data_IF_142949245101
#
_entry.id   IF_142949245101
#
_cell.length_a   1.000
_cell.length_b   1.000
_cell.length_c   1.000
_cell.angle_alpha   90.00
_cell.angle_beta   90.00
_cell.angle_gamma   90.00
#
_symmetry.space_group_name_H-M   'P 1'
#
loop_
_entity.id
_entity.type
_entity.pdbx_description
1 polymer ?
#
# COMPACT_ATOMS: atom_id res chain seq x y z
N UNK A 1 15.06 -2.19 14.75
CA UNK A 1 14.01 -1.02 14.40
C UNK A 1 13.84 -1.17 12.81
N UNK A 2 15.03 -1.66 12.17
CA UNK A 2 14.86 -1.75 10.79
C UNK A 2 14.13 -3.57 10.21
N UNK A 3 14.54 -4.16 10.92
CA UNK A 3 13.71 -5.22 10.57
C UNK A 3 12.15 -5.32 11.09
N UNK A 4 11.56 -4.57 11.72
CA UNK A 4 10.32 -4.41 12.10
C UNK A 4 9.74 -3.66 10.93
N UNK A 5 10.26 -2.48 10.36
CA UNK A 5 9.74 -1.82 9.04
C UNK A 5 9.95 -2.93 7.78
N UNK A 6 10.64 -3.61 7.90
CA UNK A 6 10.56 -4.55 6.57
C UNK A 6 9.67 -5.47 7.00
N UNK A 7 9.59 -5.88 8.32
CA UNK A 7 7.96 -6.88 8.78
C UNK A 7 6.76 -6.51 8.25
N UNK A 8 6.53 -5.35 8.65
CA UNK A 8 4.97 -4.68 8.35
C UNK A 8 4.75 -4.10 7.17
N UNK A 9 5.73 -4.34 6.21
CA UNK A 9 5.59 -3.67 4.42
C UNK A 9 5.25 -5.47 4.00
N UNK A 10 6.19 -6.54 4.78
CA UNK A 10 5.33 -8.03 3.72
C UNK A 10 4.38 -8.48 4.23
N UNK A 11 3.45 -7.68 5.11
CA UNK A 11 2.38 -8.54 5.55
C UNK A 11 1.00 -7.58 5.02
N UNK A 12 1.35 -6.86 4.31
CA UNK A 12 -0.05 -6.51 3.26
C UNK A 12 -0.14 -7.27 2.02
N UNK A 13 0.64 -8.02 2.09
CA UNK A 13 0.47 -9.09 0.77
C UNK A 13 -0.95 -9.78 0.35
N UNK A 14 -1.22 -9.28 -0.67
CA UNK A 14 -2.37 -9.42 -1.51
C UNK A 14 -3.21 -11.01 -1.11
N UNK A 15 -2.92 -11.48 -0.15
CA UNK A 15 -3.73 -12.85 0.40
C UNK A 15 -4.92 -13.34 1.39
N UNK A 16 -4.92 -11.64 1.61
CA UNK A 16 -5.87 -11.28 2.78
C UNK A 16 -7.36 -10.41 2.26
N UNK A 17 -7.26 -10.22 1.24
CA UNK A 17 -8.53 -9.47 1.16
C UNK A 17 -9.29 -9.98 0.07
N UNK A 18 -10.74 -10.05 0.48
CA UNK A 18 -11.49 -10.93 -0.59
C UNK A 18 -11.82 -9.93 -2.08
N UNK A 19 -11.84 -10.88 -3.16
CA UNK A 19 -12.05 -9.79 -4.59
C UNK A 19 -13.43 -9.76 -4.15
N UNK A 20 -13.86 -8.05 -4.57
CA UNK A 20 -15.54 -7.95 -4.98
C UNK A 20 -15.50 -7.69 -6.66
N UNK A 21 -14.09 -7.73 -7.12
CA UNK A 21 -14.49 -8.41 -9.14
C UNK A 21 -13.48 -6.96 -9.53
N UNK A 22 -13.98 -6.36 -10.45
CA UNK A 22 -12.94 -5.18 -11.20
C UNK A 22 -13.66 -4.48 -11.50
N UNK A 23 -13.06 -3.31 -11.43
CA UNK A 23 -13.82 -1.94 -11.77
C UNK A 23 -12.99 -0.60 -12.66
N UNK A 24 -13.31 -0.71 -14.29
CA UNK A 24 -12.63 0.23 -14.99
C UNK A 24 -11.30 -0.85 -15.23
N UNK A 25 -10.96 -1.66 -14.93
CA UNK A 25 -10.14 -3.28 -14.90
C UNK A 25 -9.22 -3.27 -13.94
N UNK A 26 -9.78 -2.38 -12.65
CA UNK A 26 -8.42 -2.16 -11.39
C UNK A 26 -9.76 -3.20 -10.09
N UNK A 27 -8.47 -4.02 -10.37
CA UNK A 27 -9.23 -5.04 -8.70
C UNK A 27 -9.49 -4.32 -7.71
N UNK A 28 -10.85 -4.60 -7.10
CA UNK A 28 -11.25 -4.40 -5.92
C UNK A 28 -11.13 -5.12 -5.17
N UNK A 29 -10.40 -5.15 -3.66
CA UNK A 29 -10.72 -5.87 -2.47
C UNK A 29 -10.92 -5.38 -1.42
N UNK A 30 -11.83 -6.28 0.07
CA UNK A 30 -11.93 -5.92 0.92
C UNK A 30 -11.15 -6.61 2.11
N UNK A 31 -10.47 -5.98 3.13
CA UNK A 31 -9.57 -6.27 4.08
C UNK A 31 -10.35 -6.96 4.59
N UNK A 32 -10.05 -7.96 6.17
CA UNK A 32 -10.86 -8.29 6.93
C UNK A 32 -11.36 -7.60 7.92
N UNK A 33 -10.80 -6.44 8.69
CA UNK A 33 -10.49 -4.96 8.98
C UNK A 33 -11.63 -4.24 8.65
N UNK A 34 -11.70 -4.42 7.78
CA UNK A 34 -13.51 -3.64 6.45
C UNK A 34 -14.92 -3.79 7.68
N UNK A 35 -14.61 -5.26 7.90
CA UNK A 35 -16.00 -5.85 8.60
C UNK A 35 -16.39 -5.26 10.15
N UNK A 36 -14.99 -4.69 11.01
CA UNK A 36 -15.10 -4.50 12.15
C UNK A 36 -15.67 -3.25 11.72
N UNK A 37 -15.11 -2.01 11.40
CA UNK A 37 -15.43 -0.51 11.20
C UNK A 37 -17.00 -0.72 10.42
N UNK A 38 -17.20 -1.41 9.79
CA UNK A 38 -18.70 -1.88 9.05
C UNK A 38 -19.24 -1.49 10.31
N UNK A 39 -19.08 -2.79 11.23
CA UNK A 39 -19.90 -3.18 12.11
C UNK A 39 -20.51 -1.86 13.71
N UNK A 40 -18.90 -1.63 13.42
CA UNK A 40 -19.03 0.06 14.43
C UNK A 40 -19.53 0.97 13.70
N UNK A 41 -19.17 1.62 12.48
CA UNK A 41 -20.28 2.67 11.76
C UNK A 41 -21.51 2.39 11.97
N UNK A 42 -22.43 0.98 11.38
CA UNK A 42 -23.46 0.82 11.33
C UNK A 42 -24.31 1.11 12.48
N UNK A 43 -23.35 0.14 14.16
CA UNK A 43 -23.62 0.37 15.53
C UNK A 43 -23.39 2.12 15.84
N UNK A 44 -23.10 3.28 15.50
CA UNK A 44 -23.15 3.85 16.11
C UNK A 44 -24.16 4.76 15.37
N UNK A 45 -24.27 4.40 14.23
CA UNK A 45 -25.35 5.43 13.49
C UNK A 45 -26.87 4.71 14.01
N UNK A 46 -27.07 3.45 14.08
CA UNK A 46 -28.39 2.74 15.11
C UNK A 46 -28.96 2.95 15.86
N UNK A 47 -27.59 2.93 16.88
CA UNK A 47 -27.75 3.49 18.76
C UNK A 47 -27.82 4.70 18.62
N UNK A 48 -27.13 5.57 18.19
CA UNK A 48 -26.77 6.76 18.77
C UNK A 48 -27.15 8.15 18.31
N UNK A 49 -26.54 7.91 16.41
CA UNK A 49 -27.09 8.77 15.78
C UNK A 49 -28.93 8.99 15.05
N UNK A 50 -28.89 8.07 14.41
CA UNK A 50 -30.62 8.57 14.55
C UNK A 50 -31.22 8.33 14.98
N UNK A 51 -31.55 7.97 16.52
CA UNK A 51 -32.02 7.86 17.27
C UNK A 51 -32.33 9.19 17.95
N UNK A 52 -31.10 9.85 17.89
CA UNK A 52 -31.32 11.70 18.32
C UNK A 52 -31.53 12.71 17.57
N UNK A 53 -31.36 12.29 15.59
CA UNK A 53 -32.03 12.90 14.90
C UNK A 53 -33.51 12.71 14.26
N UNK A 54 -33.68 11.54 14.29
CA UNK A 54 -35.15 10.71 13.91
C UNK A 54 -35.90 9.83 14.87
N UNK A 55 -36.82 10.64 15.75
CA UNK A 55 -37.48 10.09 16.66
C UNK A 55 -38.82 9.28 16.20
N UNK A 56 -38.75 8.12 17.12
CA UNK A 56 -40.09 6.98 17.32
C UNK A 56 -40.17 6.16 15.56
N UNK A 57 -38.89 6.24 15.55
CA UNK A 57 -38.61 4.75 14.45
C UNK A 57 -38.82 3.59 14.83
N UNK A 58 -39.34 2.64 14.36
CA UNK A 58 -38.46 1.24 15.24
C UNK A 58 -37.20 0.86 15.10
N UNK A 59 -37.25 -0.37 16.34
CA UNK A 59 -35.21 -0.05 16.35
C UNK A 59 -35.00 -1.05 15.02
N UNK A 60 -35.81 -1.88 14.45
CA UNK A 60 -35.36 -2.37 13.52
C UNK A 60 -34.75 -1.26 12.34
N UNK A 61 -35.68 -0.06 12.06
CA UNK A 61 -35.37 0.81 10.57
C UNK A 61 -34.19 1.73 11.23
N UNK A 62 -33.47 1.73 12.53
CA UNK A 62 -32.55 2.22 12.70
C UNK A 62 -31.30 1.95 12.20
N UNK A 63 -31.36 0.12 12.64
CA UNK A 63 -30.42 -0.42 12.19
C UNK A 63 -30.21 -0.61 10.81
N UNK A 64 -30.98 -1.31 9.82
CA UNK A 64 -31.48 -1.04 8.27
C UNK A 64 -31.06 0.13 8.24
N UNK A 65 -31.07 1.28 8.12
CA UNK A 65 -31.06 2.74 7.71
C UNK A 65 -29.92 2.87 7.91
N UNK A 66 -28.92 2.72 9.72
CA UNK A 66 -27.49 2.61 9.28
C UNK A 66 -26.46 1.65 8.77
N UNK A 67 -26.48 0.07 8.51
CA UNK A 67 -26.38 -0.93 7.70
C UNK A 67 -26.21 -0.18 6.15
N UNK A 68 -27.36 0.55 5.80
CA UNK A 68 -27.71 0.53 4.56
C UNK A 68 -26.65 2.71 4.24
N UNK A 69 -26.35 2.87 5.07
CA UNK A 69 -25.44 4.13 5.40
C UNK A 69 -24.25 4.13 5.51
N UNK A 70 -23.77 2.77 6.45
CA UNK A 70 -22.97 1.84 6.32
C UNK A 70 -21.89 1.90 4.87
N UNK A 71 -22.92 1.40 3.99
CA UNK A 71 -22.77 0.46 3.10
C UNK A 71 -22.46 1.92 2.03
N UNK A 72 -23.30 2.78 1.07
CA UNK A 72 -22.88 3.86 1.09
C UNK A 72 -21.66 5.24 1.30
N UNK A 73 -21.46 4.66 2.49
CA UNK A 73 -20.43 5.74 2.77
C UNK A 73 -18.93 5.08 2.26
N UNK A 74 -18.88 3.90 2.70
CA UNK A 74 -17.99 2.80 1.73
C UNK A 74 -17.80 2.84 0.58
N UNK A 75 -19.32 2.85 -0.50
CA UNK A 75 -19.30 3.20 -1.80
C UNK A 75 -18.74 4.76 -2.02
N UNK A 76 -19.13 5.88 -1.24
CA UNK A 76 -18.35 7.27 -1.35
C UNK A 76 -16.56 6.80 -1.46
N UNK A 77 -16.12 6.39 -0.58
CA UNK A 77 -14.90 6.35 -0.32
C UNK A 77 -14.15 5.37 -1.66
N UNK A 78 -15.02 4.47 -1.86
CA UNK A 78 -14.61 3.77 -3.11
C UNK A 78 -14.38 4.69 -4.28
N UNK A 79 -15.45 5.56 -4.49
CA UNK A 79 -15.30 6.64 -5.60
C UNK A 79 -14.70 7.85 -5.72
N UNK A 80 -14.19 8.05 -4.70
CA UNK A 80 -13.22 9.27 -4.16
C UNK A 80 -11.67 8.20 -4.09
N UNK A 81 -11.12 6.90 -4.20
CA UNK A 81 -10.24 6.25 -4.60
C UNK A 81 -10.21 6.14 -6.28
N UNK A 82 -11.36 5.65 -6.57
CA UNK A 82 -11.63 5.85 -8.18
C UNK A 82 -10.91 6.93 -8.89
N UNK A 83 -11.53 8.45 -7.98
CA UNK A 83 -11.06 9.49 -8.47
C UNK A 83 -9.57 9.54 -8.46
N UNK A 84 -9.09 9.58 -7.96
CA UNK A 84 -7.59 9.39 -7.70
C UNK A 84 -7.02 8.26 -9.21
N UNK A 85 -7.21 7.00 -8.83
CA UNK A 85 -7.16 6.11 -9.71
C UNK A 85 -7.61 6.74 -11.66
N UNK A 86 -8.67 7.14 -11.94
CA UNK A 86 -8.70 7.71 -12.98
C UNK A 86 -7.85 8.60 -14.09
N UNK A 87 -7.89 9.62 -12.86
CA UNK A 87 -7.02 10.55 -13.09
C UNK A 87 -5.38 10.19 -13.31
N UNK A 88 -5.01 8.91 -12.44
CA UNK A 88 -3.60 8.65 -12.65
C UNK A 88 -3.34 7.92 -13.86
N UNK A 89 -4.23 6.70 -14.24
CA UNK A 89 -4.53 6.40 -15.52
C UNK A 89 -4.31 6.86 -16.34
N UNK A 90 -5.11 8.32 -16.87
CA UNK A 90 -4.76 9.54 -17.53
C UNK A 90 -3.32 9.75 -17.91
N UNK A 91 -2.69 9.70 -17.17
CA UNK A 91 -0.68 10.24 -17.19
C UNK A 91 -0.24 8.66 -17.15
N UNK A 92 -0.94 8.12 -17.64
CA UNK A 92 -0.49 6.63 -17.98
C UNK A 92 0.18 5.67 -16.53
N UNK A 93 0.06 6.04 -15.74
CA UNK A 93 0.38 5.67 -14.35
C UNK A 93 -0.72 4.08 -13.87
N UNK A 94 0.39 2.98 -14.16
CA UNK A 94 -0.59 1.96 -13.50
C UNK A 94 -1.31 1.89 -12.21
N UNK A 95 -2.49 1.61 -12.42
CA UNK A 95 -3.47 1.44 -10.75
C UNK A 95 -3.30 -0.43 -10.99
N UNK A 96 -3.03 -0.67 -9.85
CA UNK A 96 -2.91 -2.28 -9.23
C UNK A 96 -3.97 -2.92 -8.92
N UNK A 97 -3.96 -2.32 -7.64
CA UNK A 97 -5.90 -2.58 -6.85
C UNK A 97 -5.98 -1.48 -5.90
N UNK A 98 -7.62 -1.39 -5.75
CA UNK A 98 -7.80 -0.55 -4.43
C UNK A 98 -8.42 -1.94 -3.34
N UNK A 99 -7.98 -1.29 -2.13
CA UNK A 99 -8.61 -2.29 -1.10
C UNK A 99 -9.00 -1.32 -0.01
N UNK A 100 -10.58 -2.16 0.45
CA UNK A 100 -10.88 -0.65 1.32
C UNK A 100 -10.83 -1.90 2.31
N UNK A 101 -10.64 -1.08 3.45
CA UNK A 101 -9.57 -1.63 4.94
C UNK A 101 -10.28 -0.27 6.28
N UNK A 102 -9.45 -0.51 7.23
CA UNK A 102 -10.53 0.05 8.35
C UNK A 102 -10.60 1.18 8.90
N UNK A 103 -9.40 2.07 8.08
CA UNK A 103 -9.42 3.31 8.17
C UNK A 103 -9.70 4.22 6.89
N UNK A 104 -10.25 3.42 5.49
CA UNK A 104 -10.97 3.62 4.46
C UNK A 104 -10.43 3.07 2.82
N UNK A 105 -10.35 3.83 2.01
CA UNK A 105 -9.56 2.96 0.67
C UNK A 105 -8.02 3.17 0.76
N UNK A 106 -7.26 2.48 0.15
CA UNK A 106 -5.73 2.48 -0.24
C UNK A 106 -5.90 2.08 -1.54
N UNK A 107 -5.44 2.85 -2.82
CA UNK A 107 -5.29 2.72 -3.99
C UNK A 107 -3.76 2.31 -4.13
N UNK A 108 -3.30 1.32 -5.21
CA UNK A 108 -2.47 1.06 -5.05
C UNK A 108 -1.47 1.55 -6.66
N UNK A 109 -1.00 2.75 -6.39
CA UNK A 109 -0.46 3.50 -7.42
C UNK A 109 1.25 3.08 -8.02
N UNK A 110 1.15 2.51 -9.26
CA UNK A 110 2.22 1.64 -9.65
C UNK A 110 3.41 2.34 -9.81
N UNK A 111 3.47 3.50 -10.10
CA UNK A 111 4.30 4.61 -9.63
C UNK A 111 4.23 5.93 -9.45
N UNK A 112 5.93 7.01 -9.39
CA UNK A 112 5.30 7.99 -8.38
C UNK A 112 4.82 8.91 -9.76
N UNK A 113 4.54 10.23 -9.56
CA UNK A 113 3.86 11.10 -10.33
C UNK A 113 4.92 11.76 -12.01
N UNK A 114 4.71 11.81 -13.22
CA UNK A 114 6.14 12.24 -13.99
C UNK A 114 6.10 13.71 -13.75
N UNK A 115 5.14 14.70 -12.91
CA UNK A 115 5.30 15.86 -12.97
C UNK A 115 4.15 16.35 -11.74
N UNK A 116 4.65 17.26 -11.11
CA UNK A 116 4.06 18.12 -9.95
C UNK A 116 2.45 18.68 -10.64
N UNK A 117 2.24 18.89 -11.84
CA UNK A 117 0.69 18.97 -12.22
C UNK A 117 0.35 17.96 -12.09
N UNK A 118 1.00 16.60 -12.47
CA UNK A 118 0.28 15.34 -12.67
C UNK A 118 -0.04 15.11 -10.94
N UNK A 119 0.40 15.10 -10.32
CA UNK A 119 0.65 15.12 -8.96
C UNK A 119 -0.53 15.59 -8.24
N UNK A 120 -0.71 17.01 -8.62
CA UNK A 120 -1.58 17.97 -7.92
C UNK A 120 -3.08 17.35 -8.56
N UNK A 121 -3.49 16.78 -10.05
CA UNK A 121 -4.01 16.64 -10.99
C UNK A 121 -5.05 14.98 -9.69
N UNK A 122 -4.24 14.26 -9.67
CA UNK A 122 -4.12 12.78 -9.35
C UNK A 122 -5.01 13.20 -8.17
N UNK A 123 -3.91 13.83 -6.61
CA UNK A 123 -4.57 14.36 -5.75
C UNK A 123 -5.94 15.14 -5.32
N UNK A 124 -6.02 15.84 -5.84
CA UNK A 124 -6.98 16.45 -6.02
C UNK A 124 -8.42 16.01 -5.84
N UNK A 125 -8.37 14.96 -7.10
CA UNK A 125 -9.20 14.45 -7.91
C UNK A 125 -10.51 13.28 -6.61
N UNK A 126 -9.78 13.02 -5.31
CA UNK A 126 -10.47 11.95 -4.70
C UNK A 126 -11.25 13.01 -3.69
N UNK A 127 -11.07 14.34 -3.53
CA UNK A 127 -11.68 15.43 -2.58
C UNK A 127 -12.41 15.84 -3.63
N UNK A 128 -12.41 16.28 -4.99
CA UNK A 128 -13.40 16.48 -5.84
C UNK A 128 -14.38 15.68 -6.06
N UNK A 129 -14.21 14.63 -6.25
CA UNK A 129 -15.47 13.21 -6.27
C UNK A 129 -16.08 13.72 -4.97
N UNK A 130 -15.50 13.26 -3.72
CA UNK A 130 -16.25 13.41 -1.71
C UNK A 130 -17.31 14.87 -2.10
N UNK A 131 -16.58 15.94 -2.31
CA UNK A 131 -17.67 17.37 -2.65
C UNK A 131 -18.85 16.75 -4.01
N UNK A 132 -18.17 17.02 -4.61
CA UNK A 132 -19.54 16.53 -5.57
C UNK A 132 -21.08 15.21 -5.57
N UNK A 133 -20.41 13.79 -4.61
CA UNK A 133 -21.17 13.55 -3.37
C UNK A 133 -21.39 13.66 -2.31
N UNK A 134 -21.31 15.14 -1.84
CA UNK A 134 -21.48 15.64 -0.66
C UNK A 134 -22.92 16.70 -1.33
N UNK A 135 -22.55 17.12 -2.73
CA UNK A 135 -23.19 18.32 -3.39
C UNK A 135 -24.86 17.25 -3.50
N UNK A 136 -24.28 16.12 -4.37
CA UNK A 136 -25.50 15.38 -5.04
C UNK A 136 -26.37 14.91 -3.61
N UNK A 137 -25.71 14.53 -2.49
CA UNK A 137 -26.64 14.12 -1.41
C UNK A 137 -27.37 15.35 -0.61
N UNK A 138 -26.91 16.52 -0.71
CA UNK A 138 -27.54 17.84 -0.64
C UNK A 138 -28.45 18.31 -1.09
N UNK A 139 -28.51 17.79 -2.88
CA UNK A 139 -29.34 18.74 -3.63
C UNK A 139 -30.48 17.16 -3.39
N UNK A 140 -30.72 16.08 -3.13
CA UNK A 140 -31.48 15.40 -3.12
C UNK A 140 -32.06 15.25 -1.99
N UNK A 141 -31.85 15.84 -0.93
CA UNK A 141 -32.69 16.14 0.66
C UNK A 141 -33.93 16.39 0.20
N UNK A 142 -34.63 17.59 -0.36
CA UNK A 142 -35.55 17.97 -0.78
C UNK A 142 -36.73 17.15 -1.70
N UNK A 143 -36.14 16.28 -2.20
CA UNK A 143 -36.65 15.13 -2.94
C UNK A 143 -37.23 13.79 -1.95
N UNK A 144 -36.57 13.76 -0.87
CA UNK A 144 -36.52 12.48 0.21
C UNK A 144 -37.72 12.78 1.17
N UNK A 145 -37.90 14.56 1.04
CA UNK A 145 -38.39 14.88 2.60
C UNK A 145 -39.67 14.13 2.98
N UNK A 146 -40.90 13.35 1.98
CA UNK A 146 -41.58 12.34 2.78
C UNK A 146 -41.24 11.39 2.79
N UNK A 147 -39.80 10.94 2.67
CA UNK A 147 -39.29 9.33 3.08
C UNK A 147 -37.98 9.69 4.28
N UNK A 148 -38.95 9.65 5.33
CA UNK A 148 -37.62 9.88 6.42
C UNK A 148 -36.33 8.98 6.42
N UNK A 149 -36.49 7.54 6.24
CA UNK A 149 -35.66 7.29 5.82
C UNK A 149 -34.81 7.41 4.87
N UNK A 150 -34.94 8.02 3.61
CA UNK A 150 -33.87 8.12 2.89
C UNK A 150 -33.23 10.01 2.85
N UNK A 151 -34.19 10.85 3.33
CA UNK A 151 -33.66 12.00 3.86
C UNK A 151 -32.97 11.90 4.91
N UNK A 152 -32.77 10.78 6.02
CA UNK A 152 -31.50 10.12 6.77
C UNK A 152 -30.25 10.12 6.43
N UNK A 153 -30.30 9.27 5.74
CA UNK A 153 -29.40 8.61 4.32
C UNK A 153 -28.64 9.69 3.66
N UNK A 154 -29.42 10.76 2.93
CA UNK A 154 -28.84 11.83 2.22
C UNK A 154 -28.55 12.68 3.13
N UNK A 155 -29.03 12.80 4.02
CA UNK A 155 -28.53 14.07 5.07
C UNK A 155 -26.64 13.57 5.94
N UNK A 156 -27.13 11.98 6.26
CA UNK A 156 -25.37 11.87 7.23
C UNK A 156 -24.34 11.82 5.71
N UNK A 157 -24.82 11.56 4.52
CA UNK A 157 -23.79 10.99 3.26
C UNK A 157 -23.03 12.70 2.66
N UNK A 158 -24.22 13.75 2.72
CA UNK A 158 -23.69 14.66 2.54
C UNK A 158 -22.73 15.44 3.51
N UNK A 159 -22.78 15.14 4.73
CA UNK A 159 -22.04 15.69 6.11
C UNK A 159 -20.91 15.07 5.49
N UNK A 160 -20.84 13.74 5.47
CA UNK A 160 -19.86 12.51 6.07
C UNK A 160 -18.67 13.24 4.44
N UNK A 161 -19.33 12.93 3.44
CA UNK A 161 -18.70 13.26 2.40
C UNK A 161 -17.86 14.63 1.95
N UNK A 162 -18.78 15.89 2.53
CA UNK A 162 -18.49 17.11 2.72
C UNK A 162 -17.21 17.12 3.94
N UNK A 163 -17.03 16.43 5.20
CA UNK A 163 -15.90 16.19 6.05
C UNK A 163 -14.97 15.56 5.68
N UNK A 164 -15.01 14.53 4.42
CA UNK A 164 -14.16 13.82 4.29
C UNK A 164 -13.17 14.43 3.28
N UNK A 165 -14.38 15.13 2.54
CA UNK A 165 -12.84 16.04 1.41
C UNK A 165 -12.35 17.15 1.55
N UNK A 166 -13.15 17.96 3.68
CA UNK A 166 -12.43 19.29 3.94
C UNK A 166 -10.95 18.41 4.51
N UNK A 167 -11.12 17.42 4.89
CA UNK A 167 -10.11 16.96 6.25
C UNK A 167 -9.23 16.38 5.24
N UNK A 168 -9.92 15.50 3.80
CA UNK A 168 -8.29 15.19 2.79
C UNK A 168 -7.73 16.31 2.33
N UNK A 169 -8.37 17.23 2.67
CA UNK A 169 -7.56 18.45 1.90
C UNK A 169 -6.56 19.49 2.47
N UNK A 170 -6.64 19.10 4.03
CA UNK A 170 -5.33 19.23 4.98
C UNK A 170 -4.49 19.43 4.54
N UNK A 171 -3.21 20.60 4.75
CA UNK A 171 -2.41 20.52 3.59
C UNK A 171 -0.99 19.77 4.82
N UNK A 172 -1.04 18.23 4.43
CA UNK A 172 0.20 17.48 5.35
C UNK A 172 -0.35 15.92 4.96
N UNK A 173 1.10 15.13 4.61
CA UNK A 173 0.69 13.93 4.60
C UNK A 173 0.45 13.38 6.00
N UNK A 174 -0.32 12.29 6.02
CA UNK A 174 -0.52 11.61 4.75
C UNK A 174 -1.41 11.60 3.99
N UNK A 175 -2.64 13.11 3.92
CA UNK A 175 -3.62 13.44 3.62
C UNK A 175 -3.33 13.90 2.20
N UNK A 176 -4.38 13.76 1.11
CA UNK A 176 -4.62 14.49 -0.23
C UNK A 176 -4.20 15.56 -0.23
N UNK A 177 -4.51 16.63 0.22
CA UNK A 177 -3.90 18.13 0.84
C UNK A 177 -2.44 17.92 1.01
N UNK A 178 -1.82 16.69 1.59
CA UNK A 178 -0.29 16.77 2.05
C UNK A 178 0.09 16.48 0.05
N UNK A 179 -0.45 15.99 -0.45
CA UNK A 179 0.42 15.62 -1.96
C UNK A 179 0.19 16.48 -2.80
N UNK A 180 -1.15 17.41 -2.73
CA UNK A 180 -1.82 18.42 -3.17
C UNK A 180 -0.99 19.77 -2.80
N UNK A 181 -0.45 20.42 -1.54
CA UNK A 181 0.78 20.70 -0.84
C UNK A 181 2.35 20.23 -1.83
N UNK A 182 2.60 19.12 -1.71
CA UNK A 182 4.01 18.60 -2.03
C UNK A 182 4.04 19.40 -3.48
N UNK A 183 2.63 19.34 -4.13
CA UNK A 183 2.94 19.09 -5.91
C UNK A 183 3.32 20.46 -6.29
N UNK A 184 1.99 21.52 -5.17
CA UNK A 184 2.47 23.04 -5.47
C UNK A 184 4.04 23.17 -5.07
N UNK A 185 4.47 22.66 -3.77
CA UNK A 185 5.95 23.01 -3.22
C UNK A 185 6.90 22.62 -4.73
N UNK A 186 6.94 21.26 -5.13
CA UNK A 186 8.03 20.80 -6.31
C UNK A 186 7.66 21.82 -7.40
N UNK A 187 6.42 22.25 -7.50
CA UNK A 187 6.53 23.19 -8.80
C UNK A 187 7.11 24.50 -8.71
N UNK A 188 7.15 24.78 -7.82
CA UNK A 188 7.89 25.65 -7.66
C UNK A 188 9.75 25.81 -7.19
N UNK A 189 9.99 25.08 -6.59
CA UNK A 189 10.94 24.22 -6.30
C UNK A 189 11.81 23.37 -6.76
N UNK A 190 11.50 22.84 -8.09
CA UNK A 190 11.42 21.81 -9.07
C UNK A 190 12.24 20.47 -8.07
N UNK A 191 12.19 20.68 -7.27
CA UNK A 191 12.72 19.59 -5.78
C UNK A 191 11.78 18.42 -5.47
N UNK A 192 11.58 17.48 -5.86
CA UNK A 192 10.25 16.33 -5.02
C UNK A 192 11.10 16.18 -4.19
N UNK A 193 12.51 15.62 -3.66
CA UNK A 193 12.95 15.79 -2.27
C UNK A 193 12.64 16.68 -1.36
N UNK A 194 12.90 18.02 -1.34
CA UNK A 194 12.97 19.03 -1.26
C UNK A 194 11.16 19.72 -0.35
N UNK A 195 10.08 19.07 -1.77
CA UNK A 195 8.90 18.63 -1.24
C UNK A 195 8.21 17.90 -0.21
N UNK A 196 8.37 17.15 -0.30
CA UNK A 196 8.09 15.82 0.24
C UNK A 196 8.76 16.17 1.56
N UNK A 197 9.62 16.17 2.17
CA UNK A 197 9.81 16.94 3.50
C UNK A 197 9.44 17.71 3.76
N UNK A 198 8.97 18.81 2.94
CA UNK A 198 7.90 19.99 3.44
C UNK A 198 6.83 19.97 4.11
N UNK A 199 6.05 18.63 3.56
CA UNK A 199 4.70 18.51 3.31
C UNK A 199 4.82 17.39 4.04
N UNK A 200 5.73 16.38 4.56
CA UNK A 200 5.75 15.62 5.61
C UNK A 200 5.83 16.69 6.98
N UNK A 201 6.51 17.73 6.95
CA UNK A 201 7.09 17.80 8.43
C UNK A 201 5.67 19.03 8.73
N UNK A 202 5.29 19.63 7.52
CA UNK A 202 4.07 19.94 7.71
C UNK A 202 2.38 19.50 8.29
N UNK A 203 2.53 18.24 7.65
CA UNK A 203 1.77 17.31 8.14
C UNK A 203 2.10 16.80 9.80
N UNK A 204 3.01 16.63 10.01
CA UNK A 204 3.68 16.12 11.65
C UNK A 204 3.14 17.52 12.32
N UNK A 205 3.57 18.67 12.07
CA UNK A 205 3.30 19.32 12.75
C UNK A 205 1.45 19.91 12.98
N UNK A 206 0.53 19.23 12.41
CA UNK A 206 -0.71 19.29 12.47
C UNK A 206 -1.31 17.94 12.87
N UNK A 207 -0.26 17.00 12.95
CA UNK A 207 -0.64 15.98 13.91
C UNK A 207 -0.56 16.20 15.09
N UNK A 208 0.90 17.12 15.60
CA UNK A 208 1.01 17.50 16.86
C UNK A 208 -0.11 18.31 17.22
N UNK A 209 -1.01 19.19 16.66
CA UNK A 209 -1.64 20.26 17.01
C UNK A 209 -3.27 18.74 17.45
N UNK A 210 -3.13 18.69 16.70
CA UNK A 210 -4.67 17.43 16.81
C UNK A 210 -4.26 16.75 18.62
N UNK A 211 -2.89 15.84 18.98
CA UNK A 211 -2.30 15.51 19.61
C UNK A 211 -2.73 16.75 20.89
N UNK A 212 -2.42 17.77 20.80
CA UNK A 212 -2.93 19.10 22.32
C UNK A 212 -3.63 18.77 22.38
N UNK A 213 -4.69 19.10 21.16
CA UNK A 213 -5.81 19.20 21.36
C UNK A 213 -6.88 18.47 22.06
N UNK A 214 -6.46 17.16 21.52
CA UNK A 214 -7.13 16.07 21.92
C UNK A 214 -6.83 15.94 23.33
N UNK A 215 -5.72 16.17 24.40
CA UNK A 215 -5.31 15.95 25.49
C UNK A 215 -5.73 17.55 26.13
N UNK A 216 -5.87 18.41 25.35
CA UNK A 216 -6.33 19.69 26.37
C UNK A 216 -8.22 19.08 26.18
N UNK A 217 -8.26 18.59 25.16
CA UNK A 217 -10.19 18.26 25.49
C UNK A 217 -10.47 17.33 26.96
N UNK A 218 -9.21 16.20 26.88
CA UNK A 218 -9.54 14.96 28.49
C UNK A 218 -9.41 15.89 29.37
N UNK A 219 -8.69 17.39 29.37
CA UNK A 219 -8.19 17.93 30.63
C UNK A 219 -9.40 18.68 31.12
N UNK A 220 -10.57 19.23 30.20
CA UNK A 220 -11.63 19.98 30.22
C UNK A 220 -12.74 18.76 30.28
N UNK A 221 -12.37 17.81 30.74
CA UNK A 221 -13.90 16.98 31.42
C UNK A 221 -14.54 15.86 29.95
N UNK A 222 -14.05 15.95 28.43
CA UNK A 222 -14.50 15.69 27.56
C UNK A 222 -13.35 14.25 26.84
N UNK A 223 -13.52 13.06 27.86
CA UNK A 223 -12.48 12.25 27.92
C UNK A 223 -12.78 11.31 26.31
N UNK A 224 -13.78 11.00 26.20
CA UNK A 224 -13.72 10.41 24.75
C UNK A 224 -13.39 10.79 23.82
N UNK A 225 -14.48 12.12 23.19
CA UNK A 225 -13.75 13.10 22.43
C UNK A 225 -12.32 13.31 22.15
N UNK A 226 -11.63 13.67 23.35
CA UNK A 226 -10.22 13.91 23.51
C UNK A 226 -8.89 12.77 22.72
N UNK A 227 -9.63 11.57 23.77
CA UNK A 227 -9.02 10.25 23.52
C UNK A 227 -8.82 10.52 22.16
N UNK A 228 -9.93 10.46 21.11
CA UNK A 228 -10.57 10.42 19.89
C UNK A 228 -10.01 10.99 18.95
N UNK A 229 -9.53 12.43 19.35
CA UNK A 229 -8.82 13.76 18.37
C UNK A 229 -6.99 12.62 18.70
N UNK A 230 -6.61 12.91 20.12
CA UNK A 230 -5.89 12.49 20.00
C UNK A 230 -5.21 11.57 19.28
N UNK A 231 -5.51 10.32 19.27
CA UNK A 231 -5.35 9.02 18.76
C UNK A 231 -5.33 9.16 16.85
N UNK A 232 -6.48 10.01 16.37
CA UNK A 232 -5.98 10.97 14.83
C UNK A 232 -4.86 11.48 14.64
N UNK A 233 -4.39 12.38 15.70
CA UNK A 233 -2.90 12.84 15.44
C UNK A 233 -1.97 11.65 15.62
N UNK A 234 -2.05 11.06 16.68
CA UNK A 234 -0.86 9.92 16.64
C UNK A 234 -0.69 9.33 15.33
N UNK A 235 -2.06 8.80 14.99
CA UNK A 235 -2.30 8.23 13.41
C UNK A 235 -1.26 8.91 12.73
N UNK A 236 -1.66 10.02 12.12
CA UNK A 236 -1.46 11.07 11.26
C UNK A 236 -0.07 11.26 11.48
N UNK A 237 0.99 11.32 12.24
CA UNK A 237 2.22 11.52 12.77
C UNK A 237 2.85 10.40 12.36
N UNK A 238 2.27 9.27 12.88
CA UNK A 238 2.93 7.88 12.16
C UNK A 238 2.95 7.40 10.70
N UNK A 239 2.44 8.34 10.02
CA UNK A 239 1.88 8.04 8.64
C UNK A 239 3.05 8.73 7.83
N UNK A 240 2.97 10.50 8.30
CA UNK A 240 3.68 11.34 7.92
C UNK A 240 5.25 10.90 7.82
N UNK A 241 5.54 10.21 9.32
CA UNK A 241 6.80 10.11 9.62
C UNK A 241 7.35 8.55 8.90
N UNK A 242 6.26 7.26 8.45
CA UNK A 242 6.64 6.13 7.47
C UNK A 242 6.71 6.88 6.27
N UNK A 243 6.26 7.97 5.62
CA UNK A 243 6.23 9.07 4.21
C UNK A 243 8.20 9.18 4.20
N UNK A 244 8.47 9.76 5.44
CA UNK A 244 10.13 10.87 5.24
C UNK A 244 10.45 9.36 5.09
N UNK A 245 10.37 8.36 6.03
CA UNK A 245 11.58 6.92 6.16
C UNK A 245 11.40 6.49 4.28
N UNK A 246 10.14 6.30 4.19
CA UNK A 246 10.42 5.78 2.52
C UNK A 246 10.76 6.71 1.53
N UNK A 247 10.84 7.81 1.97
CA UNK A 247 11.58 9.11 1.03
C UNK A 247 13.43 8.68 0.93
N UNK A 248 13.29 8.76 2.37
CA UNK A 248 14.60 8.70 2.92
C UNK A 248 15.85 7.04 2.13
N UNK A 249 14.65 5.65 2.25
CA UNK A 249 15.18 4.71 1.54
C UNK A 249 15.57 4.82 0.18
N UNK A 250 14.36 5.91 -0.40
CA UNK A 250 14.69 6.14 -1.74
C UNK A 250 15.97 6.81 -2.66
N UNK A 251 15.42 7.89 -1.74
CA UNK A 251 17.45 8.26 -1.80
C UNK A 251 18.29 7.92 -1.73
N UNK A 252 18.39 6.43 -0.40
CA UNK A 252 19.63 6.03 -0.61
C UNK A 252 19.49 5.04 -1.88
N UNK A 253 19.02 4.77 -2.79
CA UNK A 253 18.75 3.70 -3.72
C UNK A 253 18.61 4.24 -5.11
N UNK A 254 18.40 5.25 -5.07
CA UNK A 254 18.02 6.19 -6.43
C UNK A 254 19.42 6.41 -7.46
N UNK A 255 20.48 6.67 -7.06
CA UNK A 255 21.86 6.68 -8.00
C UNK A 255 22.45 5.81 -8.11
N UNK A 256 22.11 4.55 -7.30
CA UNK A 256 22.66 3.06 -7.46
C UNK A 256 22.14 2.68 -7.86
N UNK A 257 22.84 1.27 -8.83
CA UNK A 257 22.58 0.30 -9.65
C UNK A 257 23.09 -0.81 -9.54
N UNK A 258 22.22 -1.88 -9.96
CA UNK A 258 22.29 -3.51 -9.49
C UNK A 258 23.68 -4.11 -9.51
N UNK A 259 24.70 -3.78 -10.31
CA UNK A 259 25.85 -4.03 -10.87
C UNK A 259 26.66 -3.95 -9.33
N UNK A 260 26.38 -2.83 -8.39
CA UNK A 260 27.01 -2.36 -7.26
C UNK A 260 26.72 -3.07 -6.18
N UNK A 261 25.59 -3.66 -6.09
CA UNK A 261 25.25 -4.44 -4.65
C UNK A 261 24.72 -6.36 -5.21
N UNK A 262 24.50 -6.57 -6.19
CA UNK A 262 24.73 -7.93 -6.69
C UNK A 262 25.72 -8.52 -6.15
N UNK A 263 25.01 -10.21 -5.85
CA UNK A 263 26.81 -11.04 -5.14
C UNK A 263 26.87 -11.79 -6.36
N UNK A 264 27.75 -11.83 -6.69
CA UNK A 264 28.72 -12.44 -7.95
C UNK A 264 28.73 -14.03 -7.60
N UNK A 265 28.64 -14.11 -6.46
CA UNK A 265 28.45 -15.37 -6.36
C UNK A 265 27.17 -15.89 -6.00
N UNK A 266 26.71 -16.79 -7.24
CA UNK A 266 25.66 -17.41 -6.80
C UNK A 266 25.81 -19.33 -6.50
N UNK A 267 24.40 -19.67 -6.31
CA UNK A 267 25.18 -21.19 -5.95
C UNK A 267 24.21 -21.53 -7.28
N UNK A 268 25.12 -22.60 -8.17
CA UNK A 268 24.62 -23.25 -9.46
C UNK A 268 24.29 -24.96 -8.98
N UNK A 269 23.52 -25.10 -9.59
CA UNK A 269 23.46 -26.60 -9.29
C UNK A 269 22.86 -27.98 -10.86
N UNK A 270 23.47 -29.16 -10.88
CA UNK A 270 23.32 -29.73 -12.58
C UNK A 270 21.49 -29.92 -12.34
N UNK A 271 21.32 -29.21 -13.52
CA UNK A 271 19.98 -30.05 -13.61
C UNK A 271 19.44 -31.37 -13.40
N UNK A 272 20.41 -32.33 -13.95
CA UNK A 272 20.07 -33.35 -12.78
C UNK A 272 20.43 -34.33 -11.96
N UNK A 273 20.81 -32.89 -11.11
CA UNK A 273 20.75 -33.37 -9.69
C UNK A 273 19.75 -33.62 -8.63
N UNK A 274 19.02 -34.53 -7.99
CA UNK A 274 18.05 -34.85 -7.35
C UNK A 274 17.77 -33.34 -6.65
N UNK A 275 16.38 -33.85 -5.77
CA UNK A 275 16.01 -32.68 -4.82
C UNK A 275 16.66 -33.20 -3.52
N UNK A 276 17.06 -34.18 -3.42
CA UNK A 276 17.49 -35.06 -2.11
C UNK A 276 18.87 -34.68 -2.15
N UNK A 277 19.64 -34.37 -2.92
CA UNK A 277 20.82 -33.90 -3.09
C UNK A 277 21.17 -32.61 -2.90
N UNK A 278 20.53 -31.69 -2.98
CA UNK A 278 20.05 -30.05 -2.98
C UNK A 278 19.95 -30.09 -2.07
N UNK A 279 19.01 -30.53 -0.99
CA UNK A 279 18.66 -30.22 0.35
C UNK A 279 19.80 -30.70 1.27
N UNK A 280 19.89 -31.90 1.35
CA UNK A 280 21.12 -32.65 2.20
C UNK A 280 22.39 -31.80 1.90
N UNK A 281 23.28 -31.48 0.77
CA UNK A 281 24.21 -30.57 0.57
C UNK A 281 24.06 -29.31 0.15
N UNK A 282 23.03 -28.39 -0.35
CA UNK A 282 23.48 -27.28 -0.94
C UNK A 282 22.47 -26.86 0.13
N UNK A 283 20.73 -26.91 0.37
CA UNK A 283 20.40 -26.15 1.34
C UNK A 283 20.39 -26.16 3.22
N UNK A 284 20.45 -27.31 3.24
CA UNK A 284 21.43 -27.69 4.73
C UNK A 284 22.24 -27.25 5.24
N UNK A 285 23.14 -27.18 3.82
CA UNK A 285 24.85 -27.19 4.33
C UNK A 285 25.14 -25.96 4.22
N UNK A 286 24.65 -24.84 3.74
CA UNK A 286 24.88 -23.41 3.17
C UNK A 286 23.95 -22.85 3.74
N UNK A 287 22.69 -23.18 3.86
CA UNK A 287 21.57 -22.16 4.36
C UNK A 287 21.02 -21.19 3.13
N UNK A 288 21.35 -21.57 1.93
CA UNK A 288 21.14 -20.88 0.64
C UNK A 288 19.60 -21.18 0.41
N UNK A 289 18.69 -20.42 -0.28
CA UNK A 289 17.05 -20.45 -0.63
C UNK A 289 16.96 -20.57 -2.28
N UNK A 290 17.94 -20.48 -2.83
CA UNK A 290 17.83 -20.30 -4.31
C UNK A 290 19.05 -20.88 -5.21
N UNK A 291 18.74 -21.40 -6.31
CA UNK A 291 19.89 -22.07 -6.74
C UNK A 291 19.60 -21.90 -8.51
N UNK A 292 20.55 -21.41 -9.19
CA UNK A 292 20.21 -21.74 -10.84
C UNK A 292 20.98 -23.02 -11.26
N UNK A 293 19.40 -23.09 -12.09
CA UNK A 293 20.03 -25.01 -12.73
C UNK A 293 20.56 -24.50 -13.75
N UNK A 294 21.59 -25.18 -14.06
CA UNK A 294 22.39 -25.48 -14.90
C UNK A 294 22.69 -26.64 -15.79
N UNK A 295 22.63 -26.50 -17.03
CA UNK A 295 23.16 -28.05 -18.15
C UNK A 295 24.18 -27.32 -19.12
N UNK A 296 25.54 -28.48 -18.88
CA UNK A 296 26.77 -28.00 -19.75
C UNK A 296 27.08 -26.66 -19.61
N UNK A 297 26.79 -26.26 -17.98
CA UNK A 297 27.75 -24.55 -17.79
C UNK A 297 26.27 -23.44 -18.50
N UNK A 298 25.31 -23.46 -18.77
CA UNK A 298 23.96 -22.98 -19.28
C UNK A 298 23.63 -22.46 -18.34
N UNK A 299 22.88 -21.53 -17.85
CA UNK A 299 21.59 -21.24 -17.30
C UNK A 299 19.99 -21.52 -17.51
N UNK A 300 19.35 -22.80 -17.21
CA UNK A 300 18.27 -23.35 -17.61
C UNK A 300 16.91 -22.60 -17.32
N UNK A 301 17.48 -22.20 -15.71
CA UNK A 301 16.07 -21.99 -15.05
C UNK A 301 16.94 -21.92 -13.15
N UNK A 302 15.77 -21.38 -12.64
CA UNK A 302 16.29 -21.50 -10.76
C UNK A 302 14.59 -22.14 -10.64
N UNK A 303 15.86 -22.33 -9.07
CA UNK A 303 15.07 -23.49 -8.57
C UNK A 303 15.12 -22.50 -7.09
N UNK A 304 14.14 -22.62 -6.43
CA UNK A 304 13.59 -22.05 -4.66
C UNK A 304 13.78 -22.93 -3.63
N UNK A 305 13.60 -22.50 -2.68
CA UNK A 305 13.29 -23.89 -1.57
C UNK A 305 11.66 -23.53 -1.44
N UNK A 306 10.84 -22.58 -2.09
CA UNK A 306 9.21 -22.94 -2.43
C UNK A 306 9.13 -23.92 -3.26
N UNK A 307 9.70 -23.98 -4.67
CA UNK A 307 9.83 -24.90 -5.25
C UNK A 307 9.88 -26.57 -5.02
N UNK A 308 11.24 -27.21 -3.71
CA UNK A 308 11.29 -28.17 -3.38
C UNK A 308 9.88 -28.43 -2.47
N UNK A 309 9.29 -27.18 -1.73
CA UNK A 309 8.70 -27.97 -0.57
C UNK A 309 7.41 -28.10 -1.21
N UNK A 310 6.82 -27.78 -2.79
CA UNK A 310 5.81 -27.95 -3.65
C UNK A 310 5.82 -29.76 -3.91
N UNK A 311 6.96 -30.39 -3.84
CA UNK A 311 7.12 -31.90 -4.39
C UNK A 311 7.17 -32.91 -2.95
N UNK A 312 6.21 -33.80 -2.77
CA UNK A 312 6.85 -34.46 -1.82
C UNK A 312 7.79 -35.19 -1.21
N UNK A 313 8.23 -35.07 -0.10
CA UNK A 313 9.58 -35.33 0.36
C UNK A 313 9.78 -37.10 0.21
N UNK A 314 9.08 -38.10 -0.39
CA UNK A 314 8.86 -39.14 -0.79
C UNK A 314 9.61 -39.29 -2.20
N UNK A 315 9.51 -38.37 -3.04
CA UNK A 315 9.89 -38.16 -4.27
C UNK A 315 10.72 -37.48 -4.38
N UNK A 316 11.73 -36.91 -3.10
CA UNK A 316 12.93 -35.95 -3.57
C UNK A 316 14.29 -36.88 -4.05
N UNK A 317 13.81 -37.95 -3.84
CA UNK A 317 15.48 -39.29 -4.56
C UNK A 317 15.25 -39.26 -5.86
N UNK A 318 13.93 -38.81 -6.43
CA UNK A 318 13.68 -39.58 -7.87
C UNK A 318 13.29 -38.08 -8.75
N UNK A 319 13.36 -37.15 -8.11
CA UNK A 319 12.73 -35.60 -9.03
C UNK A 319 13.85 -35.19 -8.86
N UNK A 320 14.25 -34.21 -9.95
CA UNK A 320 15.89 -33.85 -10.64
C UNK A 320 15.42 -32.34 -10.45
N UNK A 321 16.44 -31.24 -10.42
CA UNK A 321 16.31 -30.06 -10.61
C UNK A 321 15.43 -29.40 -11.49
N UNK A 322 15.68 -30.09 -12.86
CA UNK A 322 15.00 -29.70 -14.32
C UNK A 322 13.99 -29.86 -14.25
N UNK A 323 13.02 -30.69 -13.23
CA UNK A 323 11.48 -31.08 -13.18
C UNK A 323 11.04 -29.99 -12.39
N UNK A 324 11.96 -29.50 -11.28
CA UNK A 324 10.75 -28.71 -10.52
C UNK A 324 11.32 -26.82 -10.72
N UNK A 325 12.95 -26.95 -11.14
CA UNK A 325 13.00 -25.21 -11.41
C UNK A 325 12.06 -24.73 -11.85
N UNK A 326 11.97 -23.46 -12.07
CA UNK A 326 11.02 -22.57 -13.12
C UNK A 326 12.23 -21.80 -14.57
N UNK A 327 11.67 -22.42 -15.32
CA UNK A 327 12.88 -22.16 -16.54
C UNK A 327 13.18 -20.25 -16.79
N UNK A 328 14.18 -20.34 -17.13
CA UNK A 328 14.76 -18.91 -17.30
C UNK A 328 14.09 -18.35 -17.60
N UNK A 329 13.04 -18.45 -19.33
CA UNK A 329 12.17 -17.58 -19.95
C UNK A 329 10.67 -17.30 -18.91
N UNK A 330 11.07 -17.51 -17.77
CA UNK A 330 9.36 -17.57 -17.01
C UNK A 330 10.06 -16.32 -15.69
N UNK A 331 11.24 -16.43 -15.88
CA UNK A 331 12.24 -16.19 -14.45
C UNK A 331 12.32 -14.87 -14.74
N UNK A 332 11.65 -13.89 -13.62
CA UNK A 332 11.78 -12.37 -13.58
C UNK A 332 13.34 -12.32 -13.30
N UNK A 333 13.89 -11.10 -14.29
CA UNK A 333 15.86 -10.82 -14.35
C UNK A 333 15.76 -9.28 -14.06
N UNK A 334 16.88 -8.75 -13.82
CA UNK A 334 16.94 -7.65 -14.08
C UNK A 334 18.56 -7.33 -14.80
N UNK A 335 18.70 -6.34 -15.35
CA UNK A 335 20.22 -6.37 -15.91
C UNK A 335 21.15 -5.34 -14.57
N UNK A 336 22.33 -5.51 -14.71
CA UNK A 336 23.40 -4.74 -14.05
C UNK A 336 23.05 -3.47 -14.26
N UNK A 337 23.07 -2.87 -15.44
CA UNK A 337 22.94 -1.15 -15.08
C UNK A 337 21.41 -0.39 -14.62
N UNK A 338 20.71 -1.54 -14.28
CA UNK A 338 19.20 -1.03 -13.57
C UNK A 338 19.81 -0.68 -12.30
N UNK A 339 18.29 0.53 -12.12
CA UNK A 339 18.34 1.35 -10.73
C UNK A 339 18.45 0.39 -9.83
N UNK A 340 18.69 0.35 -8.92
CA UNK A 340 18.48 -0.57 -7.58
C UNK A 340 17.18 -0.33 -7.16
N UNK A 341 16.37 1.07 -7.16
CA UNK A 341 15.38 1.14 -6.42
C UNK A 341 14.33 0.27 -7.48
N UNK A 342 14.43 0.51 -8.89
CA UNK A 342 13.51 -0.48 -9.57
C UNK A 342 13.53 -2.08 -9.28
N UNK A 343 14.79 -2.55 -9.58
CA UNK A 343 14.81 -4.04 -8.83
C UNK A 343 13.96 -3.74 -7.76
N UNK A 344 14.55 -3.44 -6.48
CA UNK A 344 14.12 -3.55 -5.31
C UNK A 344 11.99 -3.57 -5.61
N UNK A 345 11.87 -2.55 -6.09
CA UNK A 345 10.39 -2.53 -6.31
C UNK A 345 9.65 -3.26 -7.00
N UNK A 346 10.48 -4.19 -8.14
CA UNK A 346 10.09 -5.43 -9.05
C UNK A 346 9.87 -6.85 -7.92
N UNK A 347 11.32 -6.85 -7.03
CA UNK A 347 10.54 -7.48 -6.11
C UNK A 347 9.85 -7.67 -5.22
N UNK A 348 9.35 -6.05 -4.84
CA UNK A 348 7.95 -6.16 -3.91
C UNK A 348 6.73 -6.52 -4.56
N UNK A 349 7.13 -6.12 -5.86
CA UNK A 349 5.08 -6.15 -7.10
C UNK A 349 5.34 -7.67 -7.04
N UNK A 350 6.16 -8.19 -7.04
CA UNK A 350 6.08 -9.58 -7.78
C UNK A 350 6.20 -10.77 -6.47
N UNK A 351 6.53 -10.34 -5.26
CA UNK A 351 6.48 -11.01 -4.37
C UNK A 351 8.08 -11.91 -3.99
N UNK A 352 8.86 -11.71 -4.51
CA UNK A 352 10.02 -12.58 -4.36
C UNK A 352 11.25 -11.71 -3.98
N UNK A 353 12.51 -12.61 -3.38
CA UNK A 353 12.97 -12.20 -2.83
C UNK A 353 14.38 -12.27 -2.89
N UNK A 354 14.70 -12.64 -4.39
CA UNK A 354 15.40 -12.25 -4.92
C UNK A 354 15.15 -12.66 -6.85
N UNK A 355 16.00 -11.83 -7.36
CA UNK A 355 16.61 -11.64 -8.86
C UNK A 355 17.56 -12.36 -9.28
N UNK A 356 17.56 -13.02 -10.69
CA UNK A 356 18.70 -13.33 -10.82
C UNK A 356 19.51 -11.62 -12.08
N UNK A 357 20.81 -11.60 -12.04
CA UNK A 357 21.13 -10.46 -12.63
C UNK A 357 21.68 -11.05 -14.38
N UNK A 358 21.34 -10.56 -15.01
CA UNK A 358 21.51 -11.29 -16.32
C UNK A 358 21.60 -10.30 -17.48
N UNK A 359 22.91 -10.96 -18.43
CA UNK A 359 23.14 -10.20 -19.75
C UNK A 359 23.19 -11.68 -20.77
N UNK A 360 22.43 -10.94 -21.60
CA UNK A 360 22.78 -11.83 -23.01
C UNK A 360 22.49 -13.40 -22.86
N UNK A 361 21.50 -13.72 -21.86
CA UNK A 361 21.13 -15.25 -21.83
C UNK A 361 22.11 -15.83 -20.33
N UNK A 362 23.26 -15.05 -20.10
CA UNK A 362 24.14 -15.53 -19.29
C UNK A 362 23.64 -14.50 -17.32
N UNK A 363 24.00 -15.75 -16.50
CA UNK A 363 23.88 -15.11 -15.27
C UNK A 363 25.19 -14.59 -14.79
N UNK A 364 25.23 -13.40 -14.40
CA UNK A 364 26.20 -12.53 -13.69
C UNK A 364 25.95 -12.76 -12.18
N UNK A 365 25.23 -12.74 -11.66
CA UNK A 365 24.90 -13.00 -10.08
C UNK A 365 23.51 -12.81 -9.80
N UNK A 366 23.31 -12.55 -8.51
CA UNK A 366 22.06 -12.33 -7.63
C UNK A 366 21.72 -11.52 -7.04
N UNK A 367 20.83 -10.22 -7.64
CA UNK A 367 20.51 -9.26 -6.50
C UNK A 367 19.35 -9.96 -5.53
N UNK A 368 19.49 -10.03 -4.04
CA UNK A 368 18.68 -10.65 -2.84
C UNK A 368 18.06 -8.81 -2.09
N UNK A 369 17.06 -9.35 -1.28
CA UNK A 369 16.90 -8.06 -0.07
C UNK A 369 17.89 -7.98 0.34
N UNK A 370 18.10 -9.37 1.29
CA UNK A 370 19.48 -9.22 2.16
C UNK A 370 20.77 -8.10 2.05
N UNK A 371 21.09 -8.34 0.50
CA UNK A 371 22.01 -7.72 -0.31
C UNK A 371 21.99 -6.46 0.11
N UNK A 372 20.14 -5.98 -0.63
CA UNK A 372 20.30 -4.86 -0.42
C UNK A 372 20.22 -4.08 0.87
N UNK A 373 19.69 -4.78 1.88
CA UNK A 373 19.67 -4.39 3.18
C UNK A 373 21.29 -4.63 3.63
N UNK A 374 21.78 -5.39 3.38
CA UNK A 374 23.32 -4.99 3.80
C UNK A 374 23.97 -3.61 3.58
N UNK A 375 23.69 -3.65 2.07
CA UNK A 375 24.11 -2.30 1.39
C UNK A 375 23.76 -0.92 1.98
N UNK A 376 22.54 -1.03 2.22
CA UNK A 376 21.88 0.44 3.07
C UNK A 376 22.88 0.79 4.20
N UNK A 377 22.91 -0.68 5.23
CA UNK A 377 23.34 -1.14 6.05
C UNK A 377 24.97 0.11 6.14
N UNK A 378 25.81 -0.96 5.35
CA UNK A 378 26.99 -0.47 5.40
C UNK A 378 27.31 1.16 4.69
N UNK A 379 26.68 1.69 3.87
CA UNK A 379 26.38 3.06 3.57
C UNK A 379 26.01 4.29 4.78
N UNK A 380 24.99 3.82 5.83
CA UNK A 380 24.78 4.41 7.09
C UNK A 380 25.67 4.29 8.08
N UNK A 381 26.53 3.23 8.16
CA UNK A 381 27.27 2.98 9.41
C UNK A 381 28.90 4.26 8.58
N UNK A 382 28.93 3.84 7.19
CA UNK A 382 30.53 4.77 6.42
C UNK A 382 29.59 6.31 6.46
N UNK A 383 28.31 6.36 6.72
CA UNK A 383 28.31 7.84 6.17
C UNK A 383 28.25 8.86 4.97
N UNK A 384 28.06 7.51 4.39
CA UNK A 384 28.04 8.10 2.63
C UNK A 384 27.13 7.62 1.71
#
# INVERSE_FOLDING_TARGET
>A
MVEWVAKENIIMNNRQAISLGRILGIPIGLDYSWFLIFALVTWMLAASYYPSEFTNWPAAQYWVVGAATAIMLFVSVLLHELGHSVVAMRYRIPVRSITLFIFGGVAQIGSEPPSAGAEFWIAIAGPVVSFALAILFGLLQPLFGAAAPLLALAKYLAYINGTLALFNLIPGFPLDGGRVFRAVVWGVTHNLRRATLIAANVGRGIAFLFIIAGVWQMLNGDFGNGLWIAFIGWFLESAASAQVQQQAVHDLLADHRVSEVMSRGYAAISADATLQHLVDDHILGTGRRCFMVTRSDEAIGLLTLHNVKEVPRAEWATTTAAQTMIPVAQVKRVEPGEELWAALEEMDRDGVNQLPVMVDGQCLGMLSREDVISYMRSRRELGV
#
